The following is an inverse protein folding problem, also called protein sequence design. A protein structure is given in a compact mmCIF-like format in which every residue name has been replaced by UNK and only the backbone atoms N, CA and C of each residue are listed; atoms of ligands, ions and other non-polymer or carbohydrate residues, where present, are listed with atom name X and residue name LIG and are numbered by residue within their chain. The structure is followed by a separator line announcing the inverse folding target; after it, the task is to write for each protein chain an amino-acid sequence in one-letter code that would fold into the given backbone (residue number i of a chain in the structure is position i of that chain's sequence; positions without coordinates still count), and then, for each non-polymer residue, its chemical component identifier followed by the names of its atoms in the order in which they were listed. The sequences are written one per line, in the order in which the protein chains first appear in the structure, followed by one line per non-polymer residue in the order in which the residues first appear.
data_IF_648808618353
#
_entry.id   IF_648808618353
#
_cell.length_a   1.000
_cell.length_b   1.000
_cell.length_c   1.000
_cell.angle_alpha   90.00
_cell.angle_beta   90.00
_cell.angle_gamma   90.00
#
_symmetry.space_group_name_H-M   'P 1'
#
loop_
_entity.id
_entity.type
_entity.pdbx_description
1 polymer ?
#
# COMPACT_ATOMS: atom_id res chain seq x y z
N UNK A 1 -14.18 -30.92 -2.99
CA UNK A 1 -14.84 -29.88 -2.37
C UNK A 1 -14.75 -30.05 -0.38
N UNK A 2 -12.84 -29.87 -0.63
CA UNK A 2 -12.50 -29.65 0.85
C UNK A 2 -11.62 -29.14 0.93
N UNK A 3 -11.56 -28.11 0.40
CA UNK A 3 -10.44 -26.71 0.01
C UNK A 3 -11.22 -25.48 1.04
N UNK A 4 -12.11 -25.76 1.50
CA UNK A 4 -13.07 -24.54 2.36
C UNK A 4 -13.41 -24.45 3.67
N UNK A 5 -13.30 -25.49 4.34
CA UNK A 5 -13.14 -26.30 5.80
C UNK A 5 -12.09 -25.92 6.66
N UNK A 6 -10.17 -25.65 5.95
CA UNK A 6 -9.01 -25.33 6.73
C UNK A 6 -8.63 -23.92 6.83
N UNK A 7 -9.97 -22.66 6.24
CA UNK A 7 -9.68 -21.59 6.39
C UNK A 7 -10.48 -21.25 8.01
N UNK A 8 -11.10 -22.28 8.73
CA UNK A 8 -12.00 -21.44 9.84
C UNK A 8 -11.14 -21.63 11.04
N UNK A 9 -10.37 -22.12 11.38
CA UNK A 9 -9.54 -22.70 12.26
C UNK A 9 -8.04 -21.17 13.46
N UNK A 10 -8.34 -20.16 12.22
CA UNK A 10 -7.75 -18.94 12.87
C UNK A 10 -8.51 -18.56 13.78
N UNK A 11 -7.79 -18.43 15.11
CA UNK A 11 -8.87 -17.46 15.96
C UNK A 11 -8.87 -16.06 15.67
N UNK A 12 -9.77 -15.60 15.97
CA UNK A 12 -10.02 -14.26 16.37
C UNK A 12 -8.96 -13.20 16.91
N UNK A 13 -8.48 -12.39 15.86
CA UNK A 13 -6.94 -11.50 16.18
C UNK A 13 -8.03 -10.18 16.97
N UNK A 14 -7.21 -9.24 17.36
CA UNK A 14 -7.40 -7.99 17.72
C UNK A 14 -6.20 -7.15 16.54
N UNK A 15 -6.66 -6.32 15.69
CA UNK A 15 -5.55 -5.93 14.64
C UNK A 15 -6.06 -4.65 14.71
N UNK A 16 -4.37 -3.88 14.83
CA UNK A 16 -4.40 -2.65 14.86
C UNK A 16 -4.03 -2.14 13.37
N UNK A 17 -4.80 -0.86 12.83
CA UNK A 17 -4.59 -0.90 11.13
C UNK A 17 -4.19 0.99 11.23
N UNK A 18 -2.95 1.24 10.76
CA UNK A 18 -2.45 2.15 10.60
C UNK A 18 -2.27 2.31 9.31
N UNK A 19 -2.93 4.05 9.13
CA UNK A 19 -3.81 4.50 7.89
C UNK A 19 -5.51 3.42 7.97
N UNK A 20 -5.82 2.92 7.87
CA UNK A 20 -7.23 2.68 7.84
C UNK A 20 -8.12 3.32 7.00
N UNK A 21 -8.05 4.65 6.52
CA UNK A 21 -8.69 5.52 6.23
C UNK A 21 -8.44 5.83 4.48
N UNK A 22 -6.86 5.04 4.48
CA UNK A 22 -6.56 4.81 3.06
C UNK A 22 -6.57 3.87 2.22
N UNK A 23 -6.43 4.17 0.92
CA UNK A 23 -6.40 3.51 -0.08
C UNK A 23 -6.93 2.32 0.26
N UNK A 24 -5.97 1.37 0.44
CA UNK A 24 -5.66 -0.15 1.32
C UNK A 24 -5.90 -0.70 2.47
N UNK A 25 -5.77 0.46 3.27
CA UNK A 25 -6.36 0.52 4.66
C UNK A 25 -7.91 0.23 4.88
N UNK A 26 -8.33 1.31 4.16
CA UNK A 26 -10.07 1.06 4.40
C UNK A 26 -10.74 -0.55 3.59
N UNK A 27 -10.12 -1.60 3.25
CA UNK A 27 -10.16 -2.55 2.23
C UNK A 27 -9.64 -3.75 3.57
N UNK A 28 -8.64 -3.30 4.54
CA UNK A 28 -7.88 -4.04 5.49
C UNK A 28 -9.20 -4.13 6.76
N UNK A 29 -9.61 -2.84 7.06
CA UNK A 29 -10.34 -2.94 8.23
C UNK A 29 -11.89 -3.05 7.59
N UNK A 30 -11.97 -3.44 6.63
CA UNK A 30 -13.54 -3.83 6.20
C UNK A 30 -13.62 -5.45 6.00
N UNK A 31 -12.47 -6.04 5.38
CA UNK A 31 -12.03 -7.51 5.45
C UNK A 31 -11.23 -7.94 6.41
N UNK A 32 -11.11 -7.55 7.54
CA UNK A 32 -10.65 -7.81 8.80
C UNK A 32 -11.92 -8.11 9.91
N UNK A 33 -12.72 -7.11 9.43
CA UNK A 33 -13.97 -7.54 10.46
C UNK A 33 -14.94 -8.35 9.58
N UNK A 34 -14.79 -8.45 8.67
CA UNK A 34 -15.92 -9.59 7.88
C UNK A 34 -14.85 -11.03 7.84
N UNK A 35 -13.63 -11.14 8.19
CA UNK A 35 -12.86 -12.35 8.74
C UNK A 35 -13.41 -12.09 10.93
N UNK A 36 -14.50 -11.60 11.36
CA UNK A 36 -14.24 -11.51 12.29
C UNK A 36 -13.15 -11.25 13.31
N UNK A 37 -12.57 -10.47 12.68
CA UNK A 37 -11.34 -10.18 13.63
C UNK A 37 -11.45 -8.99 14.47
N UNK A 38 -10.95 -8.18 15.58
CA UNK A 38 -11.28 -6.81 16.33
C UNK A 38 -10.23 -6.01 15.93
N UNK A 39 -10.95 -4.73 15.42
CA UNK A 39 -10.29 -4.46 14.55
C UNK A 39 -9.94 -2.73 15.39
N UNK A 40 -8.95 -2.62 15.64
CA UNK A 40 -8.38 -0.96 16.26
C UNK A 40 -7.57 -0.31 15.23
N UNK A 41 -8.43 1.04 14.99
CA UNK A 41 -8.23 2.03 13.84
C UNK A 41 -7.25 2.93 14.46
N UNK A 42 -6.10 3.17 14.26
CA UNK A 42 -4.79 4.01 14.64
C UNK A 42 -4.86 5.30 13.60
N UNK A 43 -6.27 6.17 13.82
CA UNK A 43 -6.40 7.80 12.97
C UNK A 43 -6.51 8.72 14.21
N UNK A 44 -6.45 9.68 13.35
CA UNK A 44 -6.77 10.95 14.59
C UNK A 44 -8.57 10.88 15.00
N UNK A 45 -9.53 10.24 14.57
CA UNK A 45 -10.48 10.62 14.40
C UNK A 45 -10.49 9.67 15.81
N UNK A 46 -9.82 8.64 16.03
CA UNK A 46 -10.14 7.73 16.84
C UNK A 46 -9.14 8.03 18.34
N UNK A 47 -8.71 9.82 18.60
CA UNK A 47 -7.54 9.77 19.20
C UNK A 47 -6.25 9.15 18.97
N UNK A 48 -5.50 9.18 18.25
CA UNK A 48 -4.15 8.36 17.89
C UNK A 48 -3.56 9.01 16.60
N UNK A 49 -2.63 10.06 16.79
CA UNK A 49 -1.68 10.62 16.10
C UNK A 49 -0.16 10.04 15.70
N UNK A 50 -0.36 9.22 14.74
CA UNK A 50 0.98 8.31 14.18
C UNK A 50 2.39 9.29 13.89
N UNK A 51 1.79 10.58 13.83
CA UNK A 51 3.11 11.64 13.95
C UNK A 51 3.95 11.72 14.74
N UNK A 52 2.75 12.79 16.18
CA UNK A 52 3.01 12.89 17.31
C UNK A 52 3.73 11.53 18.16
N UNK A 53 3.20 10.37 18.04
CA UNK A 53 3.37 9.15 18.77
C UNK A 53 2.06 9.32 20.07
N UNK A 54 0.76 10.09 19.75
CA UNK A 54 0.30 10.05 21.10
C UNK A 54 -0.94 9.32 20.85
N UNK A 55 -1.61 8.78 21.82
CA UNK A 55 -2.43 7.83 21.71
C UNK A 55 -2.25 6.01 21.71
N UNK A 56 -0.98 5.98 21.27
CA UNK A 56 0.01 4.48 20.16
C UNK A 56 -0.29 3.61 21.67
N UNK A 57 -0.10 3.88 22.66
CA UNK A 57 -0.03 3.31 23.80
C UNK A 57 -1.37 2.90 24.47
N UNK A 58 -2.02 3.21 24.78
CA UNK A 58 -3.40 2.76 24.99
C UNK A 58 -4.53 1.85 23.95
N UNK A 59 -4.17 2.49 22.35
CA UNK A 59 -4.72 1.73 21.49
C UNK A 59 -3.82 -0.03 21.12
N UNK A 60 -3.00 -0.07 21.47
CA UNK A 60 -1.61 -1.15 21.45
C UNK A 60 -2.13 -1.65 22.08
N UNK A 61 -2.75 -1.84 23.58
CA UNK A 61 -2.83 -2.60 24.53
C UNK A 61 -3.81 -3.42 23.91
N UNK A 62 -3.25 -4.98 24.33
CA UNK A 62 -4.12 -6.26 23.85
C UNK A 62 -3.76 -6.85 22.41
N UNK A 63 -3.43 -5.82 21.41
CA UNK A 63 -2.94 -6.02 19.98
C UNK A 63 -1.86 -7.28 20.01
N UNK A 64 -2.44 -8.02 18.83
CA UNK A 64 -2.50 -9.09 18.61
C UNK A 64 -0.91 -8.72 16.83
N UNK A 65 -1.38 -7.78 16.15
CA UNK A 65 -0.64 -7.27 15.27
C UNK A 65 -1.13 -6.18 14.81
N UNK A 66 -0.13 -5.19 14.26
CA UNK A 66 -0.30 -4.38 13.81
C UNK A 66 0.16 -4.03 12.32
N UNK A 67 -1.13 -4.24 11.06
CA UNK A 67 -0.96 -3.65 10.17
C UNK A 67 -0.02 -2.11 9.68
N UNK A 68 0.54 -2.04 9.14
CA UNK A 68 0.91 -0.76 8.65
C UNK A 68 1.19 -0.10 7.09
N UNK A 69 -0.17 0.11 6.75
CA UNK A 69 -0.39 0.79 5.43
C UNK A 69 -0.45 2.39 5.50
N UNK A 70 -0.09 3.32 6.34
CA UNK A 70 0.28 4.35 6.71
C UNK A 70 1.17 5.04 5.53
N UNK A 71 0.17 6.12 4.77
CA UNK A 71 1.02 6.56 3.79
C UNK A 71 0.58 8.23 3.39
N UNK A 72 1.79 8.58 3.05
CA UNK A 72 1.32 10.16 2.35
C UNK A 72 2.05 10.39 1.26
N UNK A 73 1.66 10.97 0.03
CA UNK A 73 1.77 11.30 -1.32
C UNK A 73 2.85 12.74 -1.19
N UNK A 74 4.14 12.31 -1.21
CA UNK A 74 4.70 13.23 -1.04
C UNK A 74 6.18 13.20 -1.96
N UNK A 75 6.43 13.89 -2.84
CA UNK A 75 7.61 14.20 -3.72
C UNK A 75 8.52 14.34 -3.41
N UNK A 76 8.96 15.05 -2.09
CA UNK A 76 10.25 15.44 -1.68
C UNK A 76 10.57 14.35 -1.03
N UNK A 77 12.33 13.67 -1.35
CA UNK A 77 12.94 12.69 -0.68
C UNK A 77 12.83 13.13 0.58
N UNK A 78 13.20 14.16 1.44
CA UNK A 78 13.14 14.58 2.75
C UNK A 78 12.25 14.40 3.24
N UNK A 79 10.76 15.12 2.65
CA UNK A 79 9.82 14.72 3.21
C UNK A 79 9.27 13.51 3.75
N UNK A 80 9.40 12.77 2.56
CA UNK A 80 9.20 11.10 2.33
C UNK A 80 9.86 10.45 3.44
N UNK A 81 11.11 11.10 3.71
CA UNK A 81 11.82 9.99 5.00
C UNK A 81 11.61 10.43 6.23
N UNK A 82 11.15 12.08 6.44
CA UNK A 82 10.38 12.49 7.88
C UNK A 82 9.36 11.72 8.18
N UNK A 83 7.87 11.74 7.15
CA UNK A 83 6.99 10.95 7.29
C UNK A 83 6.95 9.86 7.75
N UNK A 84 7.65 8.73 6.86
CA UNK A 84 7.88 7.41 7.07
C UNK A 84 8.73 6.78 8.14
N UNK A 85 9.55 7.78 8.27
CA UNK A 85 10.91 7.31 9.64
C UNK A 85 10.26 7.96 10.58
N UNK A 86 8.99 9.08 11.16
CA UNK A 86 8.48 9.05 12.28
C UNK A 86 7.22 8.25 12.41
N UNK A 87 6.59 7.82 11.66
CA UNK A 87 5.71 7.12 12.15
C UNK A 87 6.13 5.73 12.14
N UNK A 88 6.92 5.20 11.33
CA UNK A 88 7.38 3.24 11.69
C UNK A 88 8.25 3.71 13.45
N UNK A 89 8.92 4.68 13.26
CA UNK A 89 9.44 4.54 14.50
C UNK A 89 9.11 4.51 15.97
N UNK A 90 7.53 5.48 15.70
CA UNK A 90 6.50 5.47 16.63
C UNK A 90 5.84 4.69 17.28
N UNK A 91 5.23 3.50 16.17
CA UNK A 91 4.84 2.34 15.91
C UNK A 91 5.56 1.33 16.61
N UNK A 92 7.04 0.95 16.11
CA UNK A 92 7.51 0.16 16.45
C UNK A 92 8.01 0.40 17.91
N UNK A 93 8.51 1.61 18.42
CA UNK A 93 8.69 1.89 19.74
C UNK A 93 7.42 1.57 20.46
N UNK A 94 6.24 2.02 20.27
CA UNK A 94 4.81 1.87 21.06
C UNK A 94 4.57 0.25 21.27
N UNK A 95 4.92 -0.61 19.79
CA UNK A 95 4.45 -2.23 19.46
C UNK A 95 5.81 -2.76 20.53
N UNK A 96 6.87 -2.29 20.62
CA UNK A 96 7.88 -3.03 21.44
C UNK A 96 7.30 -2.61 22.74
N UNK A 97 6.68 -1.57 23.74
CA UNK A 97 6.13 -1.45 24.69
C UNK A 97 5.53 -1.89 25.22
N UNK A 98 3.84 -2.67 24.13
CA UNK A 98 2.64 -3.12 24.52
C UNK A 98 3.17 -4.65 24.25
N UNK A 99 4.14 -5.12 23.79
CA UNK A 99 4.40 -6.51 23.65
C UNK A 99 4.04 -7.15 22.52
N UNK A 100 3.86 -5.97 21.41
CA UNK A 100 3.27 -6.70 19.96
C UNK A 100 3.82 -7.96 19.48
N UNK A 101 3.68 -8.87 19.42
CA UNK A 101 4.09 -10.20 18.56
C UNK A 101 4.23 -9.75 17.16
N UNK A 102 3.46 -9.45 16.46
CA UNK A 102 3.40 -8.86 14.85
C UNK A 102 3.28 -7.65 13.81
N UNK A 103 4.12 -7.11 13.93
CA UNK A 103 3.83 -5.87 12.50
C UNK A 103 4.10 -6.37 11.42
N UNK A 104 3.34 -5.86 10.15
CA UNK A 104 3.14 -6.23 8.99
C UNK A 104 3.16 -5.01 8.42
N UNK A 105 3.93 -4.53 7.35
CA UNK A 105 4.20 -3.29 6.63
C UNK A 105 4.12 -3.60 5.09
N UNK A 106 2.90 -2.81 4.37
CA UNK A 106 3.21 -2.66 3.08
C UNK A 106 4.21 -1.49 2.58
N UNK A 107 5.25 -2.14 2.05
CA UNK A 107 5.88 -0.77 1.14
C UNK A 107 5.71 -1.40 -0.78
N UNK A 108 6.55 -0.67 -1.73
CA UNK A 108 6.22 -0.48 -3.02
C UNK A 108 7.63 -1.25 -3.54
N UNK A 109 7.31 -2.06 -4.86
CA UNK A 109 8.43 -2.42 -5.42
C UNK A 109 9.31 -1.41 -6.68
N UNK A 110 10.38 -2.17 -6.55
CA UNK A 110 11.32 -0.85 -6.89
C UNK A 110 11.84 0.37 -6.22
N UNK A 111 11.13 0.04 -4.67
CA UNK A 111 12.01 1.25 -3.67
C UNK A 111 13.28 1.54 -3.84
N UNK A 112 14.14 0.40 -3.91
CA UNK A 112 15.34 0.16 -3.91
C UNK A 112 16.07 1.02 -5.13
N UNK A 113 15.37 0.05 -6.19
CA UNK A 113 16.01 0.85 -7.53
C UNK A 113 16.32 2.55 -8.09
N UNK A 114 15.37 2.82 -7.28
CA UNK A 114 14.51 4.21 -7.49
C UNK A 114 14.62 5.09 -6.25
N UNK A 115 15.32 5.02 -5.42
CA UNK A 115 15.42 5.44 -4.19
C UNK A 115 15.41 7.27 -3.85
N UNK A 116 14.21 7.66 -4.56
CA UNK A 116 13.68 9.65 -4.37
C UNK A 116 12.17 9.40 -4.14
N UNK A 117 12.00 10.61 -3.83
CA UNK A 117 10.73 11.23 -3.55
C UNK A 117 10.19 9.90 -2.71
N UNK A 118 8.80 9.65 -2.82
CA UNK A 118 8.56 8.84 -2.16
C UNK A 118 8.68 7.83 -1.87
N UNK A 119 9.96 6.60 -2.56
CA UNK A 119 10.57 5.68 -2.50
C UNK A 119 11.74 6.15 -1.50
N UNK A 120 12.41 7.18 -1.39
CA UNK A 120 13.24 6.96 -0.30
C UNK A 120 12.76 6.59 1.19
N UNK A 121 11.36 7.36 1.43
CA UNK A 121 10.87 7.41 2.64
C UNK A 121 10.15 6.00 2.87
N UNK A 122 9.87 5.07 1.76
CA UNK A 122 9.69 3.52 2.04
C UNK A 122 11.19 2.75 2.36
N UNK A 123 12.33 2.84 1.55
CA UNK A 123 13.45 2.67 2.11
C UNK A 123 13.90 2.55 3.53
N UNK A 124 13.56 3.91 4.00
CA UNK A 124 14.08 4.37 5.20
C UNK A 124 12.89 3.67 6.07
N UNK A 125 11.01 3.01 5.91
CA UNK A 125 10.42 2.19 6.69
C UNK A 125 11.33 0.78 6.48
N UNK A 126 11.59 0.29 5.60
CA UNK A 126 12.27 -0.89 5.32
C UNK A 126 13.62 -1.14 6.29
N UNK A 127 14.21 -0.11 5.86
CA UNK A 127 15.46 -0.14 7.20
C UNK A 127 15.27 -0.47 8.60
N UNK A 128 14.15 0.58 8.80
CA UNK A 128 13.91 0.38 10.09
C UNK A 128 12.81 -0.52 10.83
N UNK A 129 12.43 -1.03 9.77
CA UNK A 129 11.62 -2.55 10.17
C UNK A 129 12.98 -4.06 10.48
N UNK A 130 13.57 -3.93 9.61
CA UNK A 130 14.98 -4.66 9.47
C UNK A 130 15.67 -4.42 10.88
N UNK A 131 15.96 -3.38 11.23
CA UNK A 131 16.67 -2.90 12.74
C UNK A 131 15.86 -3.54 13.98
N UNK A 132 14.61 -3.38 13.88
CA UNK A 132 13.31 -3.73 14.81
C UNK A 132 13.84 -4.87 15.66
N UNK A 133 13.74 -4.81 17.05
CA UNK A 133 13.30 -6.25 17.81
C UNK A 133 11.92 -6.70 17.70
N UNK A 134 11.04 -5.84 16.95
CA UNK A 134 9.41 -6.25 16.75
C UNK A 134 9.73 -7.29 15.91
N UNK A 135 8.77 -8.34 15.79
CA UNK A 135 8.96 -9.54 14.48
C UNK A 135 7.98 -8.59 13.52
N UNK A 136 8.68 -8.77 12.42
CA UNK A 136 7.67 -8.50 11.23
C UNK A 136 7.65 -9.00 9.99
N UNK A 137 6.62 -8.61 9.47
CA UNK A 137 6.46 -9.10 7.68
C UNK A 137 6.28 -8.12 6.94
N UNK A 138 7.11 -7.76 5.45
CA UNK A 138 7.20 -6.80 5.13
C UNK A 138 6.17 -7.64 3.60
N UNK A 139 6.03 -6.55 2.57
CA UNK A 139 4.77 -6.88 1.58
C UNK A 139 5.38 -5.81 0.88
N UNK A 140 5.86 -5.80 -0.07
CA UNK A 140 5.75 -4.78 -1.66
C UNK A 140 5.04 -5.19 -2.63
N UNK A 141 4.23 -4.01 -2.64
CA UNK A 141 2.93 -4.09 -3.94
C UNK A 141 3.15 -3.39 -5.10
N UNK A 142 2.85 -3.94 -6.35
CA UNK A 142 3.34 -3.01 -7.41
C UNK A 142 1.67 -1.13 -7.13
N UNK A 143 2.01 -0.93 -7.75
CA UNK A 143 0.78 0.48 -7.55
C UNK A 143 -0.55 -0.49 -7.84
N UNK A 144 -1.09 0.57 -7.42
CA UNK A 144 -2.67 0.01 -7.24
C UNK A 144 -3.88 0.34 -8.96
N UNK A 145 -4.70 0.13 -8.56
CA UNK A 145 -5.58 0.69 -9.95
C UNK A 145 -6.16 1.75 -9.28
N UNK A 146 -6.24 2.50 -8.27
CA UNK A 146 -6.49 3.81 -7.89
C UNK A 146 -5.46 4.71 -8.49
N UNK A 147 -4.41 4.40 -8.37
CA UNK A 147 -3.21 5.31 -8.68
C UNK A 147 -3.83 5.64 -10.45
N UNK A 148 -4.82 5.17 -11.22
CA UNK A 148 -5.24 6.06 -12.21
C UNK A 148 -5.42 7.40 -11.79
N UNK A 149 -6.60 7.45 -10.73
CA UNK A 149 -6.97 8.71 -10.47
C UNK A 149 -6.32 9.64 -9.64
N UNK A 150 -4.96 9.02 -8.85
CA UNK A 150 -4.36 10.07 -8.19
C UNK A 150 -3.46 10.49 -9.33
N UNK A 151 -2.97 10.25 -9.98
CA UNK A 151 -2.44 10.52 -11.74
C UNK A 151 -3.22 11.53 -12.48
N UNK A 152 -4.19 11.30 -12.64
CA UNK A 152 -5.33 12.15 -13.41
C UNK A 152 -5.66 13.57 -12.72
N UNK A 153 -5.38 13.62 -11.44
CA UNK A 153 -5.68 14.93 -10.18
C UNK A 153 -4.36 15.26 -10.30
N UNK A 154 -2.78 15.07 -10.52
CA UNK A 154 -1.72 15.60 -10.00
C UNK A 154 -1.47 16.44 -11.31
N UNK A 155 -1.49 17.03 -12.52
CA UNK A 155 -1.22 17.85 -12.96
C UNK A 155 -2.32 18.41 -14.26
N UNK A 156 -2.77 19.16 -14.49
CA UNK A 156 -3.33 19.57 -15.59
C UNK A 156 -3.21 20.49 -16.46
N UNK A 157 -3.39 20.90 -17.39
CA UNK A 157 -2.44 21.62 -18.71
C UNK A 157 -3.89 22.31 -19.38
N UNK A 158 -4.53 23.62 -18.75
CA UNK A 158 -5.87 23.65 -19.74
C UNK A 158 -6.92 22.00 -20.05
N UNK A 159 -7.31 21.82 -20.84
CA UNK A 159 -7.67 20.32 -21.08
C UNK A 159 -6.96 19.24 -20.97
N UNK A 160 -5.83 19.30 -20.77
CA UNK A 160 -5.21 17.97 -21.20
C UNK A 160 -4.24 17.79 -19.98
N UNK A 161 -4.65 16.42 -19.54
CA UNK A 161 -3.70 15.90 -18.10
C UNK A 161 -2.13 15.37 -18.74
N UNK A 162 -1.38 15.79 -17.92
CA UNK A 162 0.13 15.52 -18.03
C UNK A 162 0.45 14.24 -17.08
N UNK A 163 0.92 13.33 -17.73
CA UNK A 163 1.33 12.15 -16.68
C UNK A 163 2.87 11.43 -17.16
N UNK A 164 3.64 11.11 -16.29
CA UNK A 164 4.75 10.41 -16.50
C UNK A 164 4.83 9.25 -17.49
N UNK A 165 5.56 9.23 -18.35
CA UNK A 165 5.27 8.12 -19.69
C UNK A 165 6.05 6.91 -18.54
N UNK A 166 5.63 5.57 -18.14
CA UNK A 166 5.01 4.83 -17.16
C UNK A 166 4.75 2.86 -17.66
N UNK A 167 5.55 2.43 -17.80
CA UNK A 167 4.90 0.64 -18.39
C UNK A 167 4.39 0.48 -16.30
N UNK A 168 3.37 0.39 -15.31
CA UNK A 168 2.49 -0.06 -14.70
C UNK A 168 2.17 -1.70 -14.81
N UNK A 169 1.94 -2.35 -13.37
CA UNK A 169 1.56 -3.74 -13.46
C UNK A 169 0.84 -3.21 -12.12
N UNK A 170 -0.32 -2.80 -12.39
CA UNK A 170 -1.06 -2.59 -11.23
C UNK A 170 -1.97 -3.67 -10.75
N UNK A 171 -1.96 -3.75 -9.61
CA UNK A 171 -2.99 -4.45 -8.59
C UNK A 171 -4.36 -3.88 -7.67
N UNK A 172 -5.26 -4.47 -7.49
CA UNK A 172 -6.33 -4.32 -6.85
C UNK A 172 -6.45 -4.01 -5.11
N UNK A 173 -6.50 -2.86 -4.70
CA UNK A 173 -5.88 -2.54 -3.55
C UNK A 173 -6.80 -3.75 -2.33
N UNK A 174 -8.40 -4.35 -3.01
CA UNK A 174 -8.52 -5.34 -2.03
C UNK A 174 -8.00 -6.63 -2.00
N UNK A 175 -7.37 -7.19 -3.18
CA UNK A 175 -6.52 -7.94 -3.06
C UNK A 175 -4.86 -7.71 -2.26
N UNK A 176 -4.19 -6.32 -2.23
CA UNK A 176 -3.40 -6.28 -1.38
C UNK A 176 -3.25 -6.60 -0.09
N UNK A 177 -5.23 -5.79 0.37
CA UNK A 177 -5.52 -6.00 1.74
C UNK A 177 -5.96 -7.72 2.41
N UNK A 178 -6.40 -7.99 1.21
CA UNK A 178 -6.53 -9.89 1.83
C UNK A 178 -5.05 -10.24 1.72
N UNK A 179 -3.94 -9.99 0.92
CA UNK A 179 -2.78 -10.31 1.46
C UNK A 179 -1.79 -9.93 2.76
N UNK A 180 -2.30 -8.90 3.15
CA UNK A 180 -1.89 -8.36 4.40
C UNK A 180 -2.57 -9.19 5.54
N UNK A 181 -3.75 -9.49 5.97
CA UNK A 181 -4.46 -10.23 6.42
C UNK A 181 -4.22 -11.79 6.28
N UNK A 182 -3.71 -12.15 5.52
CA UNK A 182 -3.71 -13.97 5.56
C UNK A 182 -1.63 -13.61 5.78
N UNK A 183 -1.06 -12.42 5.85
CA UNK A 183 0.05 -12.54 6.30
C UNK A 183 0.02 -12.08 8.13
N UNK A 184 -1.12 -11.27 8.17
CA UNK A 184 -1.02 -10.65 9.59
C UNK A 184 -1.51 -12.45 10.56
N UNK A 185 -2.49 -13.20 10.08
CA UNK A 185 -2.77 -14.42 10.50
C UNK A 185 -1.61 -15.70 10.81
N UNK A 186 -0.45 -15.03 9.81
CA UNK A 186 0.43 -16.15 10.08
C UNK A 186 1.61 -15.88 10.86
N UNK A 187 3.03 -16.34 10.77
CA UNK A 187 4.14 -16.11 11.65
C UNK A 187 4.71 -14.69 11.15
N UNK A 188 5.19 -13.91 11.67
CA UNK A 188 6.61 -13.08 11.30
C UNK A 188 7.50 -14.00 10.18
N UNK A 189 7.52 -13.45 8.61
CA UNK A 189 8.33 -13.78 8.41
C UNK A 189 9.48 -12.97 7.26
N UNK A 190 9.50 -12.02 7.78
CA UNK A 190 10.91 -10.99 7.30
C UNK A 190 10.04 -10.31 6.08
N UNK A 191 10.81 -10.34 5.08
CA UNK A 191 10.44 -9.58 3.74
C UNK A 191 9.77 -10.89 3.08
N UNK A 192 8.67 -11.11 2.34
CA UNK A 192 8.09 -11.94 1.62
C UNK A 192 7.98 -11.62 0.06
N UNK A 193 7.22 -12.59 -0.91
CA UNK A 193 7.36 -12.55 -2.58
C UNK A 193 6.56 -10.86 -2.44
N UNK A 194 6.75 -10.26 -3.16
CA UNK A 194 6.59 -9.29 -4.08
C UNK A 194 5.16 -9.44 -4.84
N UNK A 195 3.89 -8.57 -4.52
CA UNK A 195 2.43 -9.11 -5.17
C UNK A 195 2.41 -7.57 -5.85
N UNK A 196 2.08 -8.62 -6.93
CA UNK A 196 1.78 -7.13 -8.38
C UNK A 196 0.89 -7.66 -8.99
N UNK A 197 -0.08 -6.87 -10.22
CA UNK A 197 -1.06 -6.89 -10.56
C UNK A 197 -0.76 -8.19 -11.50
N UNK A 198 -2.08 -8.62 -12.51
CA UNK A 198 -2.56 -9.94 -13.33
C UNK A 198 -1.98 -9.44 -14.59
N UNK A 199 -1.14 -8.18 -15.18
CA UNK A 199 -0.85 -8.15 -16.23
C UNK A 199 -0.24 -6.37 -16.21
N UNK A 200 0.53 -6.35 -17.19
CA UNK A 200 1.36 -4.77 -17.44
C UNK A 200 0.46 -4.01 -17.92
N UNK A 201 0.14 -2.65 -18.04
CA UNK A 201 -0.38 -1.90 -18.31
C UNK A 201 0.20 -0.66 -18.64
N UNK A 202 0.48 0.42 -19.64
CA UNK A 202 0.42 1.64 -19.63
C UNK A 202 0.02 2.57 -18.93
N UNK A 203 0.54 3.62 -18.20
CA UNK A 203 -0.12 4.31 -17.03
C UNK A 203 -1.07 5.38 -18.21
N UNK A 204 -0.89 5.85 -19.08
CA UNK A 204 -1.55 7.16 -19.91
C UNK A 204 -2.87 6.00 -20.30
N UNK A 205 -3.04 5.07 -20.29
CA UNK A 205 -3.76 4.37 -20.91
C UNK A 205 -5.00 3.82 -19.99
N UNK A 206 -4.18 3.50 -18.74
CA UNK A 206 -4.92 3.70 -17.44
C UNK A 206 -5.80 5.07 -17.44
N UNK A 207 -4.90 6.22 -17.29
CA UNK A 207 -5.80 7.20 -16.86
C UNK A 207 -6.62 7.81 -18.30
N UNK A 208 -6.70 7.76 -19.16
CA UNK A 208 -7.71 7.97 -20.04
C UNK A 208 -8.70 6.85 -19.90
N UNK A 209 -8.39 5.49 -19.63
CA UNK A 209 -9.52 4.64 -19.33
C UNK A 209 -10.47 5.11 -18.20
N UNK A 210 -9.76 5.71 -17.24
CA UNK A 210 -10.53 6.10 -15.81
C UNK A 210 -11.34 7.27 -16.24
N UNK A 211 -10.90 8.46 -17.24
CA UNK A 211 -11.41 9.53 -17.14
C UNK A 211 -12.98 9.21 -18.40
N UNK A 212 -12.70 8.42 -19.04
CA UNK A 212 -13.77 7.97 -19.96
C UNK A 212 -15.06 7.24 -19.20
N UNK A 213 -14.31 6.47 -17.64
CA UNK A 213 -15.30 5.65 -17.03
C UNK A 213 -15.74 7.08 -15.81
N UNK A 214 -15.06 7.78 -15.87
CA UNK A 214 -15.69 9.12 -14.90
C UNK A 214 -16.26 10.08 -15.24
N UNK A 215 -16.49 10.26 -16.31
CA UNK A 215 -17.57 11.49 -17.13
C UNK A 215 -15.90 12.38 -17.51
N UNK A 216 -14.73 12.06 -17.62
CA UNK A 216 -14.17 13.16 -17.48
C UNK A 216 -13.10 13.57 -18.40
N UNK A 217 -12.83 14.88 -19.05
CA UNK A 217 -12.08 14.71 -20.20
C UNK A 217 -10.82 13.86 -20.69
N UNK A 218 -10.34 13.32 -21.54
CA UNK A 218 -9.30 11.68 -21.55
C UNK A 218 -8.54 12.46 -22.08
N UNK A 219 -8.01 13.72 -22.82
CA UNK A 219 -6.69 13.79 -23.33
C UNK A 219 -5.22 14.40 -22.83
N UNK A 220 -5.27 13.08 -22.37
CA UNK A 220 -4.00 12.57 -21.84
C UNK A 220 -2.66 12.79 -22.97
N UNK A 221 -1.61 13.33 -22.05
CA UNK A 221 -0.27 14.00 -22.67
C UNK A 221 0.93 13.18 -21.32
N UNK A 222 1.38 12.38 -22.15
CA UNK A 222 2.66 11.51 -21.84
C UNK A 222 3.62 12.17 -21.86
N UNK A 223 4.59 12.90 -21.06
CA UNK A 223 5.84 13.39 -20.80
C UNK A 223 7.27 12.07 -20.31
N UNK A 224 8.07 11.96 -20.49
CA UNK A 224 9.27 11.22 -20.00
C UNK A 224 10.05 12.30 -18.97
N UNK A 225 9.92 11.53 -17.61
CA UNK A 225 10.79 12.11 -16.78
C UNK A 225 12.19 11.90 -16.95
N UNK A 226 12.80 13.04 -16.56
CA UNK A 226 14.11 12.62 -16.19
C UNK A 226 14.98 11.83 -15.07
N UNK A 227 15.63 11.16 -14.97
CA UNK A 227 16.86 10.87 -13.75
C UNK A 227 16.32 9.85 -13.71
N UNK A 228 16.96 8.88 -12.60
CA UNK A 228 16.67 7.74 -11.77
C UNK A 228 15.14 7.18 -11.90
N UNK A 229 14.64 8.02 -11.54
CA UNK A 229 12.74 7.65 -11.05
C UNK A 229 12.35 7.58 -12.83
N UNK A 230 12.73 8.51 -13.49
CA UNK A 230 11.87 8.34 -14.30
C UNK A 230 12.62 7.41 -15.50
N UNK A 231 13.78 7.04 -15.65
CA UNK A 231 14.17 6.09 -16.16
C UNK A 231 13.89 4.50 -15.62
N UNK A 232 13.57 4.45 -14.57
CA UNK A 232 13.06 3.25 -13.54
C UNK A 232 11.36 2.85 -13.81
N UNK A 233 10.58 4.12 -14.43
CA UNK A 233 9.06 4.10 -14.55
C UNK A 233 8.65 3.44 -16.11
N UNK A 234 9.61 4.03 -17.25
CA UNK A 234 10.11 3.34 -18.33
C UNK A 234 10.67 2.07 -18.95
N UNK A 235 11.66 1.76 -17.86
CA UNK A 235 11.96 0.34 -17.78
C UNK A 235 11.63 -1.28 -17.26
N UNK A 236 10.65 -0.85 -16.58
CA UNK A 236 10.36 -1.90 -15.72
C UNK A 236 10.68 -2.24 -14.70
N UNK A 237 11.41 -1.29 -13.96
CA UNK A 237 12.15 -1.62 -12.84
C UNK A 237 11.08 -1.53 -11.58
N UNK A 238 10.17 -0.83 -12.06
CA UNK A 238 8.53 -0.43 -10.81
C UNK A 238 7.90 -1.66 -10.62
N UNK A 239 7.68 -2.78 -11.84
CA UNK A 239 7.24 -3.73 -12.20
C UNK A 239 7.81 -4.96 -11.11
N UNK A 240 6.62 -6.04 -10.88
CA UNK A 240 7.38 -7.26 -10.12
C UNK A 240 7.87 -8.08 -10.18
N UNK A 241 9.11 -8.79 -9.93
CA UNK A 241 9.84 -9.64 -10.27
C UNK A 241 8.99 -11.21 -10.90
N UNK A 242 9.54 -11.82 -11.54
CA UNK A 242 8.97 -13.49 -12.32
C UNK A 242 8.85 -14.04 -11.61
N UNK A 243 8.77 -14.14 -10.15
CA UNK A 243 8.61 -15.14 -9.03
C UNK A 243 7.36 -14.63 -8.23
N UNK A 244 7.59 -13.02 -7.78
CA UNK A 244 6.20 -12.68 -7.45
C UNK A 244 5.11 -13.17 -7.28
N UNK A 245 4.39 -13.35 -6.39
CA UNK A 245 2.59 -13.65 -6.49
C UNK A 245 1.74 -12.41 -7.51
N UNK A 246 0.84 -12.74 -7.60
CA UNK A 246 -0.18 -11.79 -8.49
C UNK A 246 -1.40 -11.93 -8.45
N UNK A 247 -1.83 -10.37 -8.10
CA UNK A 247 -3.24 -10.30 -8.00
C UNK A 247 -4.26 -11.05 -9.34
N UNK A 248 -5.81 -10.97 -9.14
CA UNK A 248 -6.22 -11.85 -10.30
C UNK A 248 -7.59 -10.41 -11.20
N UNK A 249 -7.70 -9.45 -10.11
CA UNK A 249 -8.79 -8.35 -10.77
C UNK A 249 -7.84 -7.71 -11.94
N UNK A 250 -8.07 -7.29 -13.03
CA UNK A 250 -7.32 -6.21 -14.02
C UNK A 250 -8.08 -5.29 -13.70
N UNK A 251 -7.02 -4.30 -14.65
CA UNK A 251 -7.89 -2.46 -13.99
C UNK A 251 -9.08 -2.56 -14.67
N UNK A 252 -8.94 -3.17 -16.07
CA UNK A 252 -10.20 -3.05 -16.86
C UNK A 252 -11.61 -3.40 -16.05
N UNK A 253 -11.68 -5.28 -15.39
CA UNK A 253 -12.63 -5.49 -14.51
C UNK A 253 -12.85 -4.46 -13.55
N UNK A 254 -11.67 -3.93 -12.62
CA UNK A 254 -12.04 -2.58 -11.64
C UNK A 254 -12.56 -1.93 -11.81
N UNK A 255 -12.38 -0.92 -13.02
CA UNK A 255 -12.93 0.26 -13.81
C UNK A 255 -14.44 0.08 -13.84
N UNK A 256 -15.14 -1.35 -14.34
CA UNK A 256 -16.24 -1.24 -14.78
C UNK A 256 -17.11 -1.81 -13.43
N UNK A 257 -16.09 -2.15 -12.14
CA UNK A 257 -17.20 -3.13 -11.21
C UNK A 257 -17.60 -0.99 -10.22
N UNK A 258 -16.06 -0.49 -10.37
CA UNK A 258 -15.89 0.89 -9.94
C UNK A 258 -16.73 2.31 -10.43
N UNK A 259 -16.73 2.07 -11.67
CA UNK A 259 -17.86 2.80 -12.00
C UNK A 259 -18.62 2.19 -13.25
N UNK A 260 -19.51 1.84 -12.88
CA UNK A 260 -20.87 1.20 -13.51
C UNK A 260 -20.90 2.40 -14.88
N UNK A 261 -21.94 2.05 -15.84
CA UNK A 261 -22.30 2.58 -16.83
C UNK A 261 -23.81 3.06 -16.74
#
# INVERSE_FOLDING_TARGET
MSTYKEQSSRGRLRVAVAGGTGTVGRHVVEQARQRGHEVVSLSRADGVDLIAGSGLDGALAGVQVVIDVASQMVQKSRQSREFFGTVTRNLLDAEAQAGVPHHVALSVVGSDRAPTGYYAGKILQEELLASSPVPWTLLRATQFHEFANQIYGAVTLGPFVVVPKMSSEPVAAAEVAARLLDLAAGKPAGRVKDLGGPRREVLADMVRAYARASGKPDKVIEIPLPGTLGRAMRNGSLTSSPDADHGTTTFSQWLSTTYPE
#
